data_IF_133011766051
#
_entry.id   IF_133011766051
#
_cell.length_a   1.000
_cell.length_b   1.000
_cell.length_c   1.000
_cell.angle_alpha   90.00
_cell.angle_beta   90.00
_cell.angle_gamma   90.00
#
_symmetry.space_group_name_H-M   'P 1'
#
loop_
_entity.id
_entity.type
_entity.pdbx_description
1 polymer ?
#
# COMPACT_ATOMS: atom_id res chain seq x y z
N UNK A 1 91.50 -38.07 -68.89
CA UNK A 1 90.42 -38.23 -68.05
C UNK A 1 90.00 -36.42 -67.48
N UNK A 2 89.47 -36.26 -68.90
CA UNK A 2 88.87 -34.99 -69.26
C UNK A 2 87.74 -34.22 -68.05
N UNK A 3 87.80 -33.47 -66.82
CA UNK A 3 87.08 -33.22 -66.21
C UNK A 3 86.17 -32.40 -67.37
N UNK A 4 84.84 -32.59 -67.05
CA UNK A 4 83.56 -31.89 -67.59
C UNK A 4 83.63 -31.07 -66.98
N UNK A 5 83.68 -29.98 -67.07
CA UNK A 5 83.08 -28.70 -65.72
C UNK A 5 81.81 -28.57 -66.35
N UNK A 6 80.69 -28.90 -65.45
CA UNK A 6 79.02 -28.38 -65.94
C UNK A 6 78.81 -27.00 -65.33
N UNK A 7 78.50 -26.16 -65.98
CA UNK A 7 78.31 -25.09 -65.57
C UNK A 7 77.00 -24.85 -64.58
N UNK A 8 77.61 -24.17 -63.27
CA UNK A 8 76.51 -24.70 -61.78
C UNK A 8 75.31 -24.30 -62.08
N UNK A 9 74.32 -24.78 -61.78
CA UNK A 9 73.07 -24.35 -61.69
C UNK A 9 73.15 -23.10 -60.59
N UNK A 10 72.50 -21.91 -61.22
CA UNK A 10 72.00 -20.94 -60.76
C UNK A 10 71.78 -20.85 -59.59
N UNK A 11 70.21 -21.87 -58.91
CA UNK A 11 69.68 -21.64 -57.92
C UNK A 11 70.72 -22.39 -56.99
N UNK A 12 71.72 -23.41 -57.37
CA UNK A 12 72.37 -24.23 -56.74
C UNK A 12 73.71 -23.13 -55.82
N UNK A 13 74.18 -22.07 -57.26
CA UNK A 13 75.32 -21.21 -56.30
C UNK A 13 74.29 -20.37 -55.72
N UNK A 14 73.07 -19.80 -55.63
CA UNK A 14 72.68 -18.54 -54.43
C UNK A 14 72.02 -19.33 -53.40
N UNK A 15 72.22 -20.63 -53.34
CA UNK A 15 72.18 -21.51 -51.70
C UNK A 15 73.08 -21.19 -51.42
N UNK A 16 74.16 -21.89 -52.16
CA UNK A 16 75.63 -21.78 -51.72
C UNK A 16 75.94 -20.54 -51.00
N UNK A 17 75.73 -19.13 -51.89
CA UNK A 17 76.11 -17.53 -51.38
C UNK A 17 75.04 -17.57 -49.98
N UNK A 18 73.75 -18.00 -50.08
CA UNK A 18 72.83 -17.92 -48.58
C UNK A 18 73.49 -18.30 -47.78
N UNK A 19 74.25 -19.70 -47.80
CA UNK A 19 74.58 -20.10 -46.50
C UNK A 19 75.84 -19.50 -46.10
N UNK A 20 76.56 -19.43 -46.80
CA UNK A 20 78.00 -18.77 -46.78
C UNK A 20 77.47 -17.47 -46.48
N UNK A 21 77.00 -16.62 -46.90
CA UNK A 21 77.15 -15.50 -46.13
C UNK A 21 76.14 -15.49 -44.74
N UNK A 22 75.17 -16.18 -44.16
CA UNK A 22 74.46 -17.08 -42.84
C UNK A 22 75.68 -17.67 -41.96
N UNK A 23 76.62 -18.28 -42.39
CA UNK A 23 77.83 -19.08 -41.68
C UNK A 23 78.67 -17.70 -41.31
N UNK A 24 78.77 -16.56 -42.29
CA UNK A 24 79.67 -15.28 -41.82
C UNK A 24 79.38 -14.44 -40.70
N UNK A 25 77.45 -14.51 -40.88
CA UNK A 25 76.46 -13.63 -40.08
C UNK A 25 77.15 -14.14 -38.77
N UNK A 26 77.31 -15.82 -38.58
CA UNK A 26 76.73 -16.45 -37.62
C UNK A 26 78.58 -16.36 -36.60
N UNK A 27 79.63 -16.68 -37.61
CA UNK A 27 80.72 -16.10 -37.48
C UNK A 27 81.13 -14.81 -36.62
N UNK A 28 80.73 -13.99 -36.96
CA UNK A 28 80.87 -12.52 -36.81
C UNK A 28 80.62 -12.20 -35.34
N UNK A 29 79.29 -13.16 -35.00
CA UNK A 29 78.74 -13.04 -33.60
C UNK A 29 79.68 -13.66 -32.94
N UNK A 30 79.86 -14.98 -32.79
CA UNK A 30 80.68 -15.96 -32.24
C UNK A 30 81.83 -15.30 -31.84
N UNK A 31 82.73 -15.16 -32.65
CA UNK A 31 84.36 -14.64 -32.11
C UNK A 31 84.67 -13.13 -31.72
N UNK A 32 83.50 -12.28 -31.83
CA UNK A 32 83.11 -11.40 -30.72
C UNK A 32 82.61 -11.72 -29.97
N UNK A 33 83.77 -11.58 -28.46
CA UNK A 33 83.43 -12.10 -27.48
C UNK A 33 82.39 -11.15 -27.17
N UNK A 34 82.36 -9.65 -26.80
CA UNK A 34 81.29 -8.80 -26.32
C UNK A 34 80.05 -9.22 -26.82
N UNK A 35 79.91 -9.30 -27.87
CA UNK A 35 78.40 -9.31 -28.55
C UNK A 35 77.87 -10.82 -28.30
N UNK A 36 78.66 -12.24 -27.59
CA UNK A 36 78.76 -13.39 -27.44
C UNK A 36 78.60 -13.08 -25.81
N UNK A 37 78.82 -12.36 -24.94
CA UNK A 37 78.81 -12.20 -23.42
C UNK A 37 77.65 -11.11 -22.81
N UNK A 38 77.36 -10.15 -24.30
CA UNK A 38 76.88 -8.82 -23.64
C UNK A 38 75.40 -8.11 -24.63
N UNK A 39 75.79 -9.36 -26.06
CA UNK A 39 75.29 -8.64 -26.93
C UNK A 39 73.38 -8.41 -27.01
N UNK A 40 72.47 -7.46 -27.15
CA UNK A 40 71.23 -7.02 -27.16
C UNK A 40 71.13 -6.38 -28.24
N UNK A 41 70.05 -6.77 -28.64
CA UNK A 41 68.96 -6.03 -29.71
C UNK A 41 68.28 -4.55 -28.87
N UNK A 42 68.96 -3.66 -28.54
CA UNK A 42 69.02 -2.03 -28.24
C UNK A 42 67.64 -1.92 -29.15
N UNK A 43 67.59 -2.32 -30.47
CA UNK A 43 66.36 -1.34 -31.20
C UNK A 43 65.23 -2.07 -30.77
N UNK A 44 65.33 -3.70 -31.04
CA UNK A 44 64.34 -4.30 -30.90
C UNK A 44 63.39 -3.95 -29.43
N UNK A 45 64.83 -3.73 -28.76
CA UNK A 45 64.32 -3.70 -26.64
C UNK A 45 63.36 -2.23 -26.67
N UNK A 46 63.96 -1.10 -27.70
CA UNK A 46 63.44 -0.06 -27.32
C UNK A 46 62.40 0.15 -28.43
N UNK A 47 61.71 -0.69 -29.10
CA UNK A 47 60.88 -0.67 -30.01
C UNK A 47 59.05 -1.85 -29.16
N UNK A 48 59.49 -2.66 -28.68
CA UNK A 48 58.95 -3.15 -27.51
C UNK A 48 58.24 -2.24 -26.23
N UNK A 49 59.44 -1.25 -25.98
CA UNK A 49 58.98 -0.08 -24.30
C UNK A 49 57.81 0.75 -25.50
N UNK A 50 58.47 1.22 -26.00
CA UNK A 50 57.12 2.34 -27.37
C UNK A 50 56.18 1.41 -27.12
N UNK A 51 56.11 0.33 -28.28
CA UNK A 51 54.54 -0.55 -27.99
C UNK A 51 54.10 -0.29 -26.28
N UNK A 52 54.71 -0.83 -25.78
CA UNK A 52 53.98 -1.32 -24.67
C UNK A 52 53.50 0.19 -23.91
N UNK A 53 54.36 1.08 -23.70
CA UNK A 53 53.89 2.25 -23.77
C UNK A 53 52.53 2.91 -24.29
N UNK A 54 52.30 2.51 -25.35
CA UNK A 54 51.48 2.75 -26.51
C UNK A 54 50.28 2.10 -26.00
N UNK A 55 49.83 0.97 -25.67
CA UNK A 55 49.10 -0.43 -24.78
C UNK A 55 48.67 0.46 -23.38
N UNK A 56 49.46 0.95 -22.97
CA UNK A 56 48.90 1.34 -21.37
C UNK A 56 48.35 2.47 -22.12
N UNK A 57 48.76 3.23 -22.70
CA UNK A 57 47.98 4.74 -22.84
C UNK A 57 46.75 4.71 -23.41
N UNK A 58 46.70 3.74 -24.20
CA UNK A 58 45.53 3.13 -24.98
C UNK A 58 44.48 3.12 -23.85
N UNK A 59 45.31 1.65 -22.97
CA UNK A 59 43.96 1.46 -21.96
C UNK A 59 43.29 2.53 -21.24
N UNK A 60 44.82 3.32 -20.44
CA UNK A 60 44.19 4.46 -19.72
C UNK A 60 42.81 5.67 -20.45
N UNK A 61 43.58 5.94 -21.55
CA UNK A 61 41.94 5.97 -22.23
C UNK A 61 40.65 5.58 -22.10
N UNK A 62 40.79 4.66 -22.44
CA UNK A 62 39.58 3.25 -22.55
C UNK A 62 39.22 3.45 -20.64
N UNK A 63 39.69 3.36 -20.15
CA UNK A 63 39.37 3.52 -18.18
C UNK A 63 38.88 5.07 -18.13
N UNK A 64 39.31 5.75 -18.50
CA UNK A 64 39.01 6.76 -18.33
C UNK A 64 37.86 7.91 -19.15
N UNK A 65 37.47 7.08 -20.13
CA UNK A 65 36.17 7.03 -20.76
C UNK A 65 35.02 6.24 -20.31
N UNK A 66 35.80 5.09 -19.69
CA UNK A 66 34.29 4.01 -18.47
C UNK A 66 34.53 4.67 -17.66
N UNK A 67 34.87 5.30 -16.51
CA UNK A 67 34.80 6.37 -15.56
C UNK A 67 34.29 7.04 -15.93
N UNK A 68 33.62 8.36 -16.75
CA UNK A 68 33.02 9.11 -17.31
C UNK A 68 31.57 8.77 -17.47
N UNK A 69 31.31 7.64 -18.75
CA UNK A 69 29.95 6.78 -18.08
C UNK A 69 29.33 6.15 -17.17
N UNK A 70 30.51 5.71 -16.35
CA UNK A 70 30.10 5.62 -14.83
C UNK A 70 29.28 6.61 -14.42
N UNK A 71 29.85 7.56 -14.25
CA UNK A 71 29.58 9.16 -13.48
C UNK A 71 27.84 9.20 -14.21
N UNK A 72 27.64 9.12 -15.64
CA UNK A 72 26.81 9.54 -16.04
C UNK A 72 25.35 8.27 -15.68
N UNK A 73 25.93 6.85 -15.64
CA UNK A 73 24.90 6.43 -15.22
C UNK A 73 24.42 6.36 -14.15
N UNK A 74 25.40 6.74 -13.17
CA UNK A 74 25.50 7.11 -11.36
C UNK A 74 23.98 7.85 -11.28
N UNK A 75 24.30 8.97 -12.22
CA UNK A 75 22.92 10.22 -12.22
C UNK A 75 21.89 9.79 -12.74
N UNK A 76 21.77 9.15 -13.64
CA UNK A 76 20.48 8.71 -14.16
C UNK A 76 20.12 7.99 -13.14
N UNK A 77 20.79 6.77 -12.66
CA UNK A 77 19.94 6.10 -11.30
C UNK A 77 19.60 6.81 -10.43
N UNK A 78 19.96 7.59 -9.81
CA UNK A 78 19.87 8.93 -8.54
C UNK A 78 18.54 9.19 -8.89
N UNK A 79 18.09 10.03 -9.93
CA UNK A 79 17.27 10.90 -10.84
C UNK A 79 15.73 9.59 -10.66
N UNK A 80 16.12 8.60 -11.99
CA UNK A 80 15.09 7.37 -11.22
C UNK A 80 14.34 7.19 -10.05
N UNK A 81 15.60 6.94 -9.16
CA UNK A 81 15.18 6.50 -7.90
C UNK A 81 14.58 7.68 -7.27
N UNK A 82 14.82 9.22 -7.52
CA UNK A 82 14.04 10.19 -7.02
C UNK A 82 12.63 10.10 -7.39
N UNK A 83 12.36 10.26 -8.90
CA UNK A 83 11.69 10.11 -9.50
C UNK A 83 10.45 8.68 -8.93
N UNK A 84 11.00 7.92 -8.70
CA UNK A 84 10.13 6.30 -8.59
C UNK A 84 9.90 6.73 -6.66
N UNK A 85 10.43 6.99 -5.79
CA UNK A 85 10.25 7.45 -4.26
C UNK A 85 9.47 9.05 -4.45
N UNK A 86 9.13 9.55 -5.28
CA UNK A 86 8.11 10.06 -5.54
C UNK A 86 6.64 10.22 -5.80
N UNK A 87 6.98 9.11 -7.16
CA UNK A 87 5.88 8.82 -7.58
C UNK A 87 5.16 7.52 -6.35
N UNK A 88 5.90 7.22 -5.47
CA UNK A 88 4.78 6.35 -4.39
C UNK A 88 4.51 7.08 -3.06
N UNK A 89 5.42 8.25 -2.95
CA UNK A 89 4.53 9.29 -2.18
C UNK A 89 3.45 9.72 -2.35
N UNK A 90 2.78 9.98 -4.03
CA UNK A 90 2.11 10.34 -4.37
C UNK A 90 1.38 9.14 -4.72
N UNK A 91 1.10 8.15 -4.74
CA UNK A 91 0.76 7.53 -4.26
C UNK A 91 -0.06 7.19 -3.29
N UNK A 92 0.43 6.65 -1.92
CA UNK A 92 0.26 7.16 -0.95
C UNK A 92 -0.23 7.73 -0.36
N UNK A 93 -0.44 9.27 -0.60
CA UNK A 93 -0.86 10.10 -0.25
C UNK A 93 -2.64 10.16 -0.94
N UNK A 94 -2.63 10.00 -2.31
CA UNK A 94 -3.81 9.23 -3.09
C UNK A 94 -4.72 8.29 -2.49
N UNK A 95 -4.32 7.17 -1.74
CA UNK A 95 -4.90 6.07 -1.02
C UNK A 95 -5.27 6.77 0.31
N UNK A 96 -4.34 7.15 0.68
CA UNK A 96 -4.64 8.40 2.29
C UNK A 96 -6.39 9.37 1.75
N UNK A 97 -6.15 9.77 0.87
CA UNK A 97 -7.34 10.78 0.86
C UNK A 97 -8.40 10.13 0.55
N UNK A 98 -8.35 9.11 -0.10
CA UNK A 98 -9.39 7.94 -0.20
C UNK A 98 -9.55 7.45 0.78
N UNK A 99 -9.09 6.72 1.77
CA UNK A 99 -9.51 6.40 2.74
C UNK A 99 -10.34 7.73 3.83
N UNK A 100 -9.96 8.55 4.05
CA UNK A 100 -10.39 9.48 4.58
C UNK A 100 -11.43 10.19 3.95
N UNK A 101 -12.11 10.12 2.58
CA UNK A 101 -12.74 10.69 2.34
C UNK A 101 -14.12 9.35 1.93
N UNK A 102 -13.59 8.21 1.68
CA UNK A 102 -14.64 7.49 0.92
C UNK A 102 -14.93 6.59 2.34
N UNK A 103 -13.83 6.17 3.20
CA UNK A 103 -13.59 5.22 3.79
C UNK A 103 -13.80 5.37 5.28
N UNK A 104 -14.72 6.59 5.75
CA UNK A 104 -14.83 6.76 6.90
C UNK A 104 -15.67 5.46 7.86
N UNK A 105 -15.78 5.45 9.28
CA UNK A 105 -16.86 5.09 9.51
C UNK A 105 -18.23 5.51 9.68
N UNK A 106 -18.35 6.46 9.38
CA UNK A 106 -19.35 7.48 9.29
C UNK A 106 -20.37 6.86 8.03
N UNK A 107 -19.20 7.07 7.15
CA UNK A 107 -19.90 6.46 5.61
C UNK A 107 -20.41 4.96 5.70
N UNK A 108 -20.14 3.97 6.30
CA UNK A 108 -20.66 2.77 6.57
C UNK A 108 -22.33 2.78 7.24
N UNK A 109 -22.87 1.64 6.41
CA UNK A 109 -24.15 1.65 5.87
C UNK A 109 -23.98 0.69 7.51
N UNK A 110 -23.50 0.01 8.07
CA UNK A 110 -23.62 -0.22 10.04
C UNK A 110 -23.57 0.75 10.69
N UNK A 111 -22.95 1.98 10.45
CA UNK A 111 -22.73 2.84 11.17
C UNK A 111 -23.68 3.15 11.96
N UNK A 112 -25.17 2.78 11.43
CA UNK A 112 -26.21 3.32 12.95
C UNK A 112 -26.54 2.70 14.20
N UNK A 113 -26.32 1.04 13.65
CA UNK A 113 -26.14 0.21 14.49
C UNK A 113 -24.75 -0.08 15.52
N UNK A 114 -23.96 0.44 15.31
CA UNK A 114 -22.15 0.63 16.25
C UNK A 114 -22.00 2.00 16.26
N UNK A 115 -23.02 3.16 16.30
CA UNK A 115 -22.99 3.95 16.47
C UNK A 115 -22.98 4.29 18.04
N UNK A 116 -22.24 4.61 19.10
CA UNK A 116 -22.13 4.95 20.36
C UNK A 116 -23.53 5.93 20.94
N UNK A 117 -23.89 6.74 20.10
CA UNK A 117 -24.90 8.02 20.74
C UNK A 117 -26.45 6.87 20.48
N UNK A 118 -26.17 5.75 19.74
CA UNK A 118 -27.93 5.20 19.30
C UNK A 118 -28.72 5.37 20.45
N UNK A 119 -28.40 4.90 21.67
CA UNK A 119 -28.99 5.10 22.71
C UNK A 119 -29.46 5.84 23.23
N UNK A 120 -28.64 7.56 23.20
CA UNK A 120 -29.23 8.62 23.23
C UNK A 120 -30.20 9.04 22.25
N UNK A 121 -30.03 8.84 21.36
CA UNK A 121 -30.88 9.20 20.17
C UNK A 121 -31.97 8.35 19.96
N UNK A 122 -32.31 7.19 20.35
CA UNK A 122 -33.50 6.17 20.58
C UNK A 122 -34.26 6.61 21.35
N UNK A 123 -35.45 7.02 20.58
CA UNK A 123 -37.18 7.37 21.15
C UNK A 123 -37.47 5.66 22.22
N UNK A 124 -38.54 5.92 23.30
CA UNK A 124 -38.94 5.46 23.80
C UNK A 124 -39.92 4.46 23.37
N UNK A 125 -39.64 3.21 23.59
CA UNK A 125 -40.13 2.31 23.00
C UNK A 125 -42.22 2.44 23.20
N UNK A 126 -42.34 3.41 24.22
CA UNK A 126 -43.55 3.83 24.18
C UNK A 126 -43.89 5.22 24.56
N UNK A 127 -44.28 6.14 23.82
CA UNK A 127 -44.04 7.72 24.23
C UNK A 127 -45.69 8.06 24.25
N UNK A 128 -45.98 8.24 25.52
CA UNK A 128 -47.28 8.39 25.96
C UNK A 128 -48.43 7.63 25.85
N UNK A 129 -49.72 7.39 26.00
CA UNK A 129 -50.92 6.72 26.08
C UNK A 129 -51.83 6.80 24.88
N UNK A 130 -52.04 7.28 23.75
CA UNK A 130 -52.75 7.66 22.80
C UNK A 130 -52.01 8.36 21.39
N UNK A 131 -51.07 7.11 21.19
CA UNK A 131 -50.20 7.23 20.17
C UNK A 131 -50.55 6.76 18.68
N UNK A 132 -50.95 6.76 17.86
CA UNK A 132 -51.50 6.05 16.58
C UNK A 132 -50.73 5.11 16.24
N UNK A 133 -49.32 4.85 16.22
CA UNK A 133 -48.12 4.15 15.99
C UNK A 133 -47.97 3.10 16.47
N UNK A 134 -48.97 2.58 17.41
CA UNK A 134 -48.89 1.15 18.47
C UNK A 134 -50.12 0.84 17.70
N UNK A 135 -50.10 -0.07 17.23
CA UNK A 135 -50.84 -1.17 16.50
C UNK A 135 -51.24 -2.59 17.51
N UNK A 136 -52.09 -3.25 17.55
CA UNK A 136 -51.95 -4.60 18.81
C UNK A 136 -50.83 -5.55 18.47
N UNK A 137 -50.61 -5.58 17.79
CA UNK A 137 -48.88 -6.50 16.76
C UNK A 137 -47.42 -6.18 17.60
N UNK A 138 -47.79 -4.74 17.84
CA UNK A 138 -46.82 -4.02 18.69
C UNK A 138 -46.65 -5.11 19.94
N UNK A 139 -47.83 -5.14 20.91
CA UNK A 139 -47.92 -5.70 22.24
C UNK A 139 -47.46 -4.26 23.12
N UNK A 140 -47.52 -3.30 22.58
CA UNK A 140 -47.23 -2.06 23.97
C UNK A 140 -48.54 -1.41 23.87
N UNK A 141 -49.53 -1.42 24.06
CA UNK A 141 -50.50 -1.42 24.31
C UNK A 141 -51.84 -2.08 24.58
N UNK A 142 -52.08 -2.41 25.29
CA UNK A 142 -53.37 -3.17 26.12
C UNK A 142 -54.28 -3.05 26.13
N UNK A 143 -55.59 -3.00 25.69
CA UNK A 143 -57.13 -2.34 26.03
C UNK A 143 -56.99 -3.20 27.74
N UNK A 144 -56.84 -3.99 27.96
CA UNK A 144 -57.09 -4.29 28.98
C UNK A 144 -56.51 -3.95 30.38
N UNK A 145 -55.44 -2.78 30.53
CA UNK A 145 -54.87 -1.64 30.79
C UNK A 145 -55.70 -0.59 31.03
N UNK A 146 -57.08 -0.44 31.89
CA UNK A 146 -58.21 0.57 32.68
C UNK A 146 -57.41 1.57 32.71
N UNK A 147 -56.60 2.32 32.24
CA UNK A 147 -55.94 3.91 32.81
C UNK A 147 -56.93 4.27 34.01
N UNK A 148 -58.23 4.97 33.02
CA UNK A 148 -59.98 5.12 34.00
C UNK A 148 -60.16 4.55 35.02
N UNK A 149 -59.83 3.40 35.25
CA UNK A 149 -60.17 2.53 36.12
C UNK A 149 -60.38 3.73 37.80
N UNK A 150 -59.38 4.13 38.17
CA UNK A 150 -59.61 4.93 39.59
C UNK A 150 -60.62 6.01 39.31
N UNK A 151 -60.70 6.34 37.60
CA UNK A 151 -62.07 7.28 37.50
C UNK A 151 -63.27 6.97 37.87
N UNK A 152 -63.68 5.51 37.16
CA UNK A 152 -64.77 4.74 36.49
C UNK A 152 -64.82 4.13 38.36
N UNK A 153 -64.38 3.79 38.79
CA UNK A 153 -64.92 3.25 40.54
C UNK A 153 -65.08 4.94 41.33
N UNK A 154 -64.61 5.61 41.35
CA UNK A 154 -64.89 6.65 42.18
C UNK A 154 -66.21 7.28 41.66
N UNK A 155 -66.24 7.46 40.15
CA UNK A 155 -67.50 7.53 39.53
C UNK A 155 -68.90 6.55 40.14
N UNK A 156 -68.89 5.30 39.94
CA UNK A 156 -69.53 4.41 41.15
C UNK A 156 -69.84 4.58 42.11
N UNK A 157 -68.78 5.28 42.95
CA UNK A 157 -68.98 5.42 44.09
C UNK A 157 -69.88 6.35 44.62
N UNK A 158 -69.80 7.25 43.94
CA UNK A 158 -71.15 8.63 43.96
C UNK A 158 -71.63 8.41 43.88
N UNK A 159 -72.27 7.75 42.58
CA UNK A 159 -73.49 7.21 42.21
C UNK A 159 -74.02 6.41 43.41
N UNK A 160 -73.22 5.44 43.76
CA UNK A 160 -74.08 4.79 44.82
C UNK A 160 -74.32 5.53 46.11
N UNK A 161 -73.42 5.95 46.52
CA UNK A 161 -73.98 7.05 47.49
C UNK A 161 -75.24 8.23 47.24
N UNK A 162 -75.19 8.45 46.05
CA UNK A 162 -76.61 9.26 45.57
C UNK A 162 -77.55 8.56 45.47
N UNK A 163 -77.32 7.35 45.49
CA UNK A 163 -78.54 6.68 45.21
C UNK A 163 -79.11 6.27 46.16
N UNK A 164 -78.08 5.97 47.34
CA UNK A 164 -78.56 5.63 48.83
C UNK A 164 -79.31 6.75 49.42
N UNK A 165 -78.91 8.13 49.64
CA UNK A 165 -79.32 9.36 49.78
C UNK A 165 -80.76 9.04 49.39
N UNK A 166 -81.07 9.35 48.22
CA UNK A 166 -82.37 9.27 47.52
C UNK A 166 -83.65 8.41 47.88
N UNK A 167 -82.60 7.13 48.09
CA UNK A 167 -83.73 6.00 48.86
C UNK A 167 -84.64 6.40 50.39
N UNK A 168 -82.88 6.95 51.24
CA UNK A 168 -83.44 7.52 52.57
C UNK A 168 -84.38 8.71 52.72
N UNK A 169 -84.20 9.53 51.72
CA UNK A 169 -85.36 10.50 51.53
C UNK A 169 -86.76 10.12 51.66
N UNK A 170 -86.13 9.37 50.17
CA UNK A 170 -87.88 8.19 50.34
C UNK A 170 -88.58 7.73 51.12
N UNK A 171 -88.01 7.07 52.04
CA UNK A 171 -88.30 6.44 53.15
C UNK A 171 -88.58 7.50 53.93
N UNK A 172 -88.09 8.27 54.18
CA UNK A 172 -88.29 9.64 55.34
C UNK A 172 -89.66 10.20 54.72
N UNK A 173 -90.17 10.20 53.68
CA UNK A 173 -91.12 11.44 52.94
C UNK A 173 -92.20 9.68 53.70
N UNK A 174 -92.46 8.72 53.09
CA UNK A 174 -93.31 7.65 52.95
C UNK A 174 -93.53 7.80 55.03
N UNK A 175 -92.42 7.77 55.60
CA UNK A 175 -92.55 7.86 57.12
C UNK A 175 -93.58 8.92 57.51
N UNK A 176 -93.25 10.05 56.95
CA UNK A 176 -93.67 11.22 57.15
C UNK A 176 -95.37 10.98 56.57
N UNK A 177 -95.50 10.66 55.78
CA UNK A 177 -97.05 10.60 54.89
C UNK A 177 -97.41 9.60 55.98
N UNK A 178 -97.20 8.67 55.95
CA UNK A 178 -97.87 7.50 57.16
C UNK A 178 -97.91 8.06 58.85
N UNK A 179 -97.05 8.96 59.29
CA UNK A 179 -97.41 10.04 60.43
C UNK A 179 -98.66 10.54 60.19
N UNK A 180 -98.91 11.31 58.87
CA UNK A 180 -99.71 12.24 59.18
C UNK A 180 -101.32 11.48 58.68
N UNK A 181 -101.07 10.37 57.62
CA UNK A 181 -102.26 9.65 57.38
C UNK A 181 -102.59 8.92 58.92
N UNK A 182 -102.26 8.43 60.15
CA UNK A 182 -102.13 7.88 61.40
C UNK A 182 -102.70 8.87 62.29
N UNK A 183 -102.77 9.99 61.35
CA UNK A 183 -103.30 11.71 62.72
C UNK A 183 -105.08 11.62 62.18
N UNK A 184 -105.34 10.91 61.14
CA UNK A 184 -107.24 11.17 60.75
C UNK A 184 -107.46 10.13 61.20
N UNK A 185 -108.24 9.84 62.32
CA UNK A 185 -108.71 9.27 63.41
C UNK A 185 -108.84 9.70 64.61
#
# INVERSE_FOLDING_TARGET
MYKVDVSPDPKEVAAIEARRNREKDRQSRFFNVRTRVMGVDVKALNSQVEERKLREATEQRKEAAYGTYQMQYDLVAQMLEKEQAERTRRLARKVQEFREQKQQLKNRQEFDFWDPGRFCMEFPGRFGDSDPYYGPASLQCFAGKDLDRAACLKMQQEQFKYRLERQLQEQRQVKVDEKCSGRII
#
